data_IF_819042987831
#
_entry.id   IF_819042987831
#
_cell.length_a   1.000
_cell.length_b   1.000
_cell.length_c   1.000
_cell.angle_alpha   90.00
_cell.angle_beta   90.00
_cell.angle_gamma   90.00
#
_symmetry.space_group_name_H-M   'P 1'
#
loop_
_entity.id
_entity.type
_entity.pdbx_description
1 polymer ?
#
# COMPACT_ATOMS: atom_id res chain seq x y z
N UNK A 1 -51.28 -29.27 -22.18
CA UNK A 1 -50.91 -27.96 -20.97
C UNK A 1 -49.80 -27.02 -21.69
N UNK A 2 -50.34 -25.50 -21.33
CA UNK A 2 -49.96 -24.52 -22.37
C UNK A 2 -49.04 -24.12 -21.02
N UNK A 3 -47.84 -23.92 -21.17
CA UNK A 3 -47.22 -22.97 -20.31
C UNK A 3 -47.21 -21.48 -20.98
N UNK A 4 -47.45 -20.19 -20.02
CA UNK A 4 -47.89 -18.92 -21.00
C UNK A 4 -46.58 -18.21 -20.23
N UNK A 5 -45.52 -18.01 -21.03
CA UNK A 5 -44.45 -17.47 -20.33
C UNK A 5 -44.93 -16.03 -20.66
N UNK A 6 -44.87 -15.26 -19.43
CA UNK A 6 -44.99 -13.63 -19.22
C UNK A 6 -43.98 -12.68 -19.81
N UNK A 7 -43.87 -11.42 -20.24
CA UNK A 7 -42.68 -10.92 -20.91
C UNK A 7 -42.62 -10.14 -19.74
N UNK A 8 -40.75 -10.14 -19.49
CA UNK A 8 -40.78 -8.85 -18.48
C UNK A 8 -40.41 -7.99 -18.99
N UNK A 9 -40.79 -6.76 -18.44
CA UNK A 9 -41.04 -5.41 -19.38
C UNK A 9 -40.20 -4.79 -18.12
N UNK A 10 -39.21 -4.91 -17.76
CA UNK A 10 -38.44 -3.48 -17.24
C UNK A 10 -37.22 -3.44 -17.93
N UNK A 11 -37.04 -2.08 -18.12
CA UNK A 11 -36.09 -1.05 -19.26
C UNK A 11 -34.89 -0.77 -18.39
N UNK A 12 -34.84 -1.12 -17.05
CA UNK A 12 -33.29 -0.89 -16.04
C UNK A 12 -32.88 -2.39 -16.36
N UNK A 13 -33.20 -3.33 -16.57
CA UNK A 13 -32.53 -4.45 -16.80
C UNK A 13 -31.52 -4.73 -17.61
N UNK A 14 -32.16 -4.19 -19.05
CA UNK A 14 -31.26 -3.99 -20.18
C UNK A 14 -30.35 -2.83 -20.48
N UNK A 15 -30.43 -1.90 -19.85
CA UNK A 15 -29.55 -1.20 -20.01
C UNK A 15 -28.30 -1.38 -18.43
N UNK A 16 -28.34 -2.10 -17.58
CA UNK A 16 -27.37 -2.84 -16.63
C UNK A 16 -26.76 -4.05 -17.79
N UNK A 17 -27.56 -4.66 -18.35
CA UNK A 17 -26.81 -6.04 -19.29
C UNK A 17 -25.90 -5.14 -20.60
N UNK A 18 -26.05 -4.11 -20.69
CA UNK A 18 -25.64 -3.54 -22.27
C UNK A 18 -24.08 -2.48 -21.74
N UNK A 19 -24.10 -2.28 -20.40
CA UNK A 19 -23.17 -1.67 -20.03
C UNK A 19 -22.05 -3.13 -19.22
N UNK A 20 -22.89 -3.65 -18.85
CA UNK A 20 -21.88 -4.73 -18.79
C UNK A 20 -21.05 -5.49 -19.74
N UNK A 21 -21.63 -5.22 -20.98
CA UNK A 21 -20.99 -5.77 -22.08
C UNK A 21 -19.89 -4.91 -22.87
N UNK A 22 -20.26 -3.72 -22.52
CA UNK A 22 -19.28 -2.86 -22.74
C UNK A 22 -18.02 -2.86 -21.73
N UNK A 23 -18.33 -2.69 -20.81
CA UNK A 23 -16.69 -3.23 -19.78
C UNK A 23 -16.17 -4.40 -20.26
N UNK A 24 -16.92 -5.48 -20.62
CA UNK A 24 -16.24 -7.40 -20.83
C UNK A 24 -15.54 -7.10 -22.18
N UNK A 25 -16.21 -6.09 -23.19
CA UNK A 25 -15.42 -5.89 -24.11
C UNK A 25 -14.20 -5.61 -24.14
N UNK A 26 -14.58 -4.08 -23.62
CA UNK A 26 -13.05 -3.25 -23.18
C UNK A 26 -11.73 -4.12 -22.48
N UNK A 27 -12.35 -4.87 -21.70
CA UNK A 27 -11.18 -5.79 -20.89
C UNK A 27 -10.44 -6.92 -22.02
N UNK A 28 -11.28 -7.50 -23.02
CA UNK A 28 -11.00 -8.32 -23.71
C UNK A 28 -10.42 -7.51 -25.02
N UNK A 29 -10.34 -7.01 -25.08
CA UNK A 29 -9.29 -6.24 -26.13
C UNK A 29 -8.15 -5.91 -25.70
N UNK A 30 -7.90 -5.79 -24.04
CA UNK A 30 -6.39 -5.36 -24.05
C UNK A 30 -5.32 -6.73 -23.46
N UNK A 31 -6.21 -8.17 -23.84
CA UNK A 31 -5.78 -8.93 -23.16
C UNK A 31 -4.64 -9.86 -25.05
N UNK A 32 -4.93 -9.05 -25.76
CA UNK A 32 -4.69 -9.49 -27.21
C UNK A 32 -3.92 -8.71 -28.13
N UNK A 33 -3.97 -7.95 -27.66
CA UNK A 33 -2.74 -6.94 -28.22
C UNK A 33 -0.74 -6.24 -26.89
N UNK A 34 -0.28 -7.82 -26.45
CA UNK A 34 0.95 -7.82 -26.65
C UNK A 34 1.85 -8.08 -27.91
N UNK A 35 2.30 -6.76 -28.00
CA UNK A 35 2.88 -6.36 -29.40
C UNK A 35 2.71 -5.08 -29.52
N UNK A 36 3.68 -3.99 -29.39
CA UNK A 36 4.03 -2.66 -30.20
C UNK A 36 2.92 -1.90 -30.18
N UNK A 37 2.73 -1.13 -28.98
CA UNK A 37 1.65 0.11 -29.14
C UNK A 37 2.36 0.85 -28.82
N UNK A 38 3.29 1.86 -29.66
CA UNK A 38 3.78 3.20 -28.93
C UNK A 38 2.24 4.27 -29.49
N UNK A 39 1.30 3.89 -28.28
CA UNK A 39 0.63 5.26 -28.39
C UNK A 39 0.83 6.60 -28.11
N UNK A 40 0.17 7.89 -29.24
CA UNK A 40 0.06 8.63 -29.68
C UNK A 40 1.36 9.69 -28.72
N UNK A 41 2.20 10.47 -29.95
CA UNK A 41 3.29 11.33 -29.48
C UNK A 41 2.93 12.43 -28.07
N UNK A 42 3.16 12.22 -27.09
CA UNK A 42 2.77 12.94 -25.95
C UNK A 42 2.60 12.42 -24.99
N UNK A 43 3.10 13.07 -23.54
CA UNK A 43 3.68 12.80 -22.34
C UNK A 43 2.19 12.08 -21.29
N UNK A 44 2.31 11.27 -20.91
CA UNK A 44 0.97 10.57 -19.96
C UNK A 44 0.88 11.45 -19.12
N UNK A 45 -0.67 11.93 -18.50
CA UNK A 45 -1.09 12.21 -17.75
C UNK A 45 -1.42 11.41 -16.23
N UNK A 46 -1.14 11.25 -15.30
CA UNK A 46 -0.59 10.25 -14.44
C UNK A 46 -1.43 11.19 -13.31
N UNK A 47 -2.42 11.00 -12.37
CA UNK A 47 -3.09 11.14 -11.38
C UNK A 47 -2.47 10.52 -10.12
N UNK A 48 -2.15 10.83 -9.43
CA UNK A 48 -2.03 10.79 -7.68
C UNK A 48 -3.20 10.84 -7.02
N UNK A 49 -4.11 10.31 -6.07
CA UNK A 49 -4.80 9.75 -4.76
C UNK A 49 -4.37 9.23 -3.82
N UNK A 50 -4.63 10.55 -2.60
CA UNK A 50 -3.72 9.56 -1.66
C UNK A 50 -5.13 10.48 -0.16
N UNK A 51 -5.53 9.69 0.42
CA UNK A 51 -6.82 9.98 1.56
C UNK A 51 -6.34 10.52 2.74
N UNK A 52 -6.44 11.97 2.86
CA UNK A 52 -5.64 12.40 3.97
C UNK A 52 -6.11 12.18 5.34
N UNK A 53 -4.70 11.60 6.08
CA UNK A 53 -4.89 11.09 7.57
C UNK A 53 -6.20 9.82 7.55
N UNK A 54 -5.73 9.10 6.76
CA UNK A 54 -7.43 8.29 6.04
C UNK A 54 -7.80 7.31 7.43
N UNK A 55 -7.02 7.00 8.34
CA UNK A 55 -7.59 5.96 9.44
C UNK A 55 -8.17 6.75 10.70
N UNK A 56 -7.50 8.05 10.72
CA UNK A 56 -8.18 8.92 11.81
C UNK A 56 -9.25 9.68 10.98
N UNK A 57 -9.10 9.95 9.95
CA UNK A 57 -10.78 10.87 9.23
C UNK A 57 -12.01 9.70 9.51
N UNK A 58 -11.52 8.55 8.99
CA UNK A 58 -13.14 7.33 9.39
C UNK A 58 -12.80 7.45 10.17
N UNK A 59 -12.26 7.09 11.50
CA UNK A 59 -12.57 6.84 13.08
C UNK A 59 -13.67 8.09 13.48
N UNK A 60 -12.94 9.14 13.07
CA UNK A 60 -13.33 10.73 13.38
C UNK A 60 -15.14 10.62 13.12
N UNK A 61 -14.85 10.31 11.85
CA UNK A 61 -16.47 10.27 11.16
C UNK A 61 -17.10 9.44 11.97
N UNK A 62 -16.61 8.34 12.21
CA UNK A 62 -17.27 6.84 12.80
C UNK A 62 -17.80 7.21 14.41
N UNK A 63 -17.17 7.67 14.88
CA UNK A 63 -17.30 8.26 16.38
C UNK A 63 -17.34 9.60 16.63
N UNK A 64 -18.30 10.49 16.06
CA UNK A 64 -18.32 11.41 15.88
C UNK A 64 -17.18 12.46 16.77
N UNK A 65 -15.92 12.17 16.63
CA UNK A 65 -14.71 13.07 17.51
C UNK A 65 -14.69 14.00 16.71
N UNK A 66 -14.22 15.61 17.22
CA UNK A 66 -14.15 17.20 17.27
C UNK A 66 -12.36 16.19 16.53
N UNK A 67 -12.51 16.69 15.58
CA UNK A 67 -11.04 16.83 14.30
C UNK A 67 -10.11 17.85 14.86
N UNK A 68 -10.52 18.60 15.72
CA UNK A 68 -9.36 19.74 16.48
C UNK A 68 -9.07 18.99 17.56
N UNK A 69 -9.28 17.95 18.18
CA UNK A 69 -8.62 17.06 19.49
C UNK A 69 -7.88 16.12 18.93
N UNK A 70 -6.25 15.62 19.59
CA UNK A 70 -5.38 14.97 19.01
C UNK A 70 -6.21 13.28 18.75
N UNK A 71 -5.93 12.76 17.71
CA UNK A 71 -6.73 11.41 17.75
C UNK A 71 -5.57 10.65 16.78
N UNK A 72 -4.73 9.84 17.58
CA UNK A 72 -4.00 8.54 17.58
C UNK A 72 -4.29 7.46 17.71
N UNK A 73 -4.06 6.45 16.60
CA UNK A 73 -5.01 5.30 16.28
C UNK A 73 -3.67 4.27 16.07
N UNK A 74 -3.63 3.73 17.13
CA UNK A 74 -2.53 2.42 17.60
C UNK A 74 -2.89 1.07 18.19
N UNK A 75 -1.36 0.99 18.80
CA UNK A 75 -1.64 0.37 19.84
C UNK A 75 -1.62 0.73 21.22
N UNK A 76 -2.41 0.37 22.01
CA UNK A 76 -2.51 0.80 23.51
C UNK A 76 -1.15 1.85 24.44
N UNK A 77 -1.71 2.98 24.26
CA UNK A 77 0.24 3.54 25.24
C UNK A 77 0.10 3.07 26.49
N UNK A 78 -0.84 2.37 27.30
CA UNK A 78 -0.72 1.81 28.68
C UNK A 78 0.06 3.21 29.66
N UNK A 79 -0.37 4.27 29.61
CA UNK A 79 0.29 5.42 30.06
C UNK A 79 1.95 5.28 30.04
N UNK A 80 1.93 5.47 28.60
CA UNK A 80 3.83 5.77 27.98
C UNK A 80 4.61 4.31 28.39
N UNK A 81 3.66 3.14 28.65
CA UNK A 81 4.45 1.78 28.91
C UNK A 81 4.12 1.05 28.02
N UNK A 82 2.82 1.43 27.02
CA UNK A 82 2.70 0.47 25.76
C UNK A 82 3.83 0.24 25.26
N UNK A 83 3.82 -1.10 24.63
CA UNK A 83 4.78 -1.48 23.27
C UNK A 83 3.83 -1.50 21.98
N UNK A 84 4.31 -1.31 20.81
CA UNK A 84 3.56 -1.45 19.68
C UNK A 84 3.76 0.56 19.48
N UNK A 85 3.24 0.42 18.03
CA UNK A 85 3.58 1.89 17.38
C UNK A 85 2.05 2.41 16.99
N UNK A 86 2.47 3.90 16.55
CA UNK A 86 1.20 4.65 15.99
C UNK A 86 1.38 4.13 14.63
N UNK A 87 -0.14 3.75 14.37
CA UNK A 87 -0.77 3.39 12.90
C UNK A 87 -0.72 4.38 11.97
N UNK A 88 -1.70 5.54 12.50
CA UNK A 88 -1.88 6.86 12.10
C UNK A 88 -2.08 7.93 13.05
N UNK A 89 -2.26 8.89 12.87
CA UNK A 89 -2.94 10.16 13.48
C UNK A 89 -3.53 11.11 12.61
N UNK A 90 -4.71 11.98 13.14
CA UNK A 90 -4.92 13.28 12.51
C UNK A 90 -3.98 14.68 12.68
N UNK A 91 -4.31 15.31 11.64
CA UNK A 91 -3.35 17.10 11.74
C UNK A 91 -3.18 17.17 13.33
N UNK A 92 -4.15 17.56 14.27
CA UNK A 92 -4.22 18.22 15.62
C UNK A 92 -3.11 17.28 16.31
N UNK A 93 -2.87 15.82 16.03
CA UNK A 93 -1.50 15.23 16.35
C UNK A 93 -0.69 15.25 16.22
N UNK A 94 -0.38 15.74 14.93
CA UNK A 94 0.52 15.68 13.77
C UNK A 94 1.74 16.95 14.21
N UNK A 95 0.53 17.75 15.14
CA UNK A 95 1.02 19.40 15.92
C UNK A 95 1.82 18.98 16.91
N UNK A 96 1.77 18.11 17.70
CA UNK A 96 2.58 17.34 18.55
C UNK A 96 3.77 16.73 18.20
N UNK A 97 3.95 16.57 16.98
CA UNK A 97 5.40 15.85 16.02
C UNK A 97 5.07 14.50 16.22
N UNK A 98 3.67 13.99 16.30
CA UNK A 98 3.67 12.40 16.57
C UNK A 98 3.34 12.12 15.14
N UNK A 99 4.30 11.34 14.54
CA UNK A 99 4.17 10.50 12.84
C UNK A 99 3.52 8.98 13.39
N UNK A 100 3.40 8.42 12.29
CA UNK A 100 2.76 6.67 12.11
C UNK A 100 4.65 5.86 12.26
N UNK A 101 4.40 4.92 12.55
CA UNK A 101 5.92 3.97 12.95
C UNK A 101 6.23 4.75 14.07
N UNK A 102 5.71 5.81 14.98
CA UNK A 102 6.45 6.23 16.23
C UNK A 102 6.05 4.97 17.47
N UNK A 103 6.93 4.98 18.31
CA UNK A 103 6.18 4.16 19.65
C UNK A 103 5.30 4.74 20.12
N UNK A 104 4.44 4.10 20.38
CA UNK A 104 3.15 4.13 21.25
C UNK A 104 3.40 5.26 22.29
N UNK A 105 4.70 4.72 23.15
CA UNK A 105 5.11 5.15 24.52
C UNK A 105 6.10 6.82 24.55
N UNK A 106 6.12 6.60 23.34
CA UNK A 106 7.12 8.43 22.63
C UNK A 106 5.79 9.57 22.11
N UNK A 107 4.81 8.62 21.61
CA UNK A 107 3.36 9.92 21.37
C UNK A 107 2.74 10.07 22.42
N UNK A 108 2.47 9.33 23.34
CA UNK A 108 2.11 9.36 24.82
C UNK A 108 2.66 10.30 25.35
N UNK A 109 3.91 10.80 25.59
CA UNK A 109 4.84 11.46 25.90
C UNK A 109 4.67 13.31 25.60
N UNK A 110 4.70 13.11 24.39
CA UNK A 110 4.20 14.14 23.37
C UNK A 110 3.12 14.71 23.53
N UNK A 111 2.34 14.12 24.01
CA UNK A 111 0.59 14.38 23.75
C UNK A 111 -0.67 12.96 24.84
N UNK A 112 -0.29 13.05 26.29
CA UNK A 112 -1.21 11.66 26.97
C UNK A 112 -2.53 11.85 26.15
N UNK A 113 -3.14 11.21 26.76
CA UNK A 113 -4.20 11.18 26.96
C UNK A 113 -5.28 11.70 27.81
N UNK A 114 -6.56 12.04 27.93
CA UNK A 114 -7.58 12.29 29.01
C UNK A 114 -7.38 11.32 29.89
N UNK A 115 -7.14 11.91 31.40
CA UNK A 115 -7.46 13.14 32.03
C UNK A 115 -5.81 13.30 31.83
N UNK A 116 -4.75 13.32 31.46
CA UNK A 116 -3.47 13.74 31.72
C UNK A 116 -3.54 14.85 30.78
N UNK A 117 -4.23 14.66 29.47
CA UNK A 117 -3.41 15.67 28.25
C UNK A 117 -5.16 15.59 27.70
N UNK A 118 -4.71 16.19 26.56
CA UNK A 118 -5.95 16.07 25.31
C UNK A 118 -5.80 15.24 24.27
N UNK A 119 -5.36 14.32 24.19
CA UNK A 119 -5.66 13.37 23.49
C UNK A 119 -6.80 12.14 23.18
N UNK A 120 -7.05 11.26 22.53
CA UNK A 120 -7.64 9.82 22.08
C UNK A 120 -7.11 8.95 21.45
N UNK A 121 -6.72 7.76 22.47
CA UNK A 121 -6.07 6.67 21.58
C UNK A 121 -7.15 5.86 21.64
N UNK A 122 -6.87 5.00 20.45
CA UNK A 122 -7.72 4.04 19.99
C UNK A 122 -7.38 3.26 19.32
N UNK A 123 -7.78 1.87 19.02
CA UNK A 123 -7.38 0.75 18.27
C UNK A 123 -8.43 0.97 17.29
N UNK A 124 -7.50 0.91 16.39
CA UNK A 124 -8.45 0.98 14.75
C UNK A 124 -9.71 -0.24 15.03
N UNK A 125 -10.78 0.19 14.14
CA UNK A 125 -12.08 -0.20 13.82
C UNK A 125 -12.21 -1.32 12.77
N UNK A 126 -11.92 -2.59 13.05
CA UNK A 126 -11.56 -3.79 12.12
C UNK A 126 -12.88 -3.98 10.75
N UNK A 127 -12.06 -3.91 9.64
CA UNK A 127 -13.53 -3.62 8.36
C UNK A 127 -13.87 -2.37 7.85
N UNK A 128 -13.73 -1.23 8.95
CA UNK A 128 -14.07 -0.16 8.33
C UNK A 128 -13.22 0.52 7.55
N UNK A 129 -11.87 0.81 7.36
CA UNK A 129 -11.18 1.75 6.33
C UNK A 129 -11.59 0.59 5.16
N UNK A 130 -11.50 -1.05 5.59
CA UNK A 130 -11.53 -1.49 3.45
C UNK A 130 -12.87 -1.39 3.23
N UNK A 131 -14.00 -0.61 3.74
CA UNK A 131 -15.65 -0.23 3.03
C UNK A 131 -15.27 0.55 2.80
N UNK A 132 -14.74 2.11 3.31
CA UNK A 132 -14.61 3.51 2.80
C UNK A 132 -13.71 3.58 1.57
N UNK A 133 -12.34 2.73 1.80
CA UNK A 133 -11.55 2.43 0.53
C UNK A 133 -12.43 2.18 -0.68
N UNK A 134 -12.82 0.93 -0.08
CA UNK A 134 -13.27 0.17 -1.69
C UNK A 134 -14.54 1.19 -2.61
N UNK A 135 -15.45 2.20 -1.71
CA UNK A 135 -16.03 3.03 -2.12
C UNK A 135 -15.20 4.06 -3.14
N UNK A 136 -14.12 4.25 -2.43
CA UNK A 136 -13.34 5.53 -2.71
C UNK A 136 -12.72 5.01 -4.02
N UNK A 137 -11.71 3.79 -4.10
CA UNK A 137 -11.53 3.13 -4.96
C UNK A 137 -12.80 2.97 -6.13
N UNK A 138 -13.48 2.64 -6.23
CA UNK A 138 -15.15 2.58 -7.13
C UNK A 138 -14.57 3.76 -7.97
N UNK A 139 -15.34 4.83 -6.95
CA UNK A 139 -14.87 6.32 -7.60
C UNK A 139 -13.58 6.68 -8.90
N UNK A 140 -12.73 6.25 -8.40
CA UNK A 140 -11.49 6.40 -8.99
C UNK A 140 -11.35 5.56 -10.11
N UNK A 141 -12.19 4.55 -10.60
CA UNK A 141 -11.24 3.43 -10.87
C UNK A 141 -12.51 3.64 -12.36
N UNK A 142 -13.91 4.75 -11.84
CA UNK A 142 -14.68 4.78 -13.24
C UNK A 142 -14.46 6.20 -14.26
N UNK A 143 -13.13 6.06 -14.06
CA UNK A 143 -12.57 7.52 -14.84
C UNK A 143 -11.44 7.02 -15.63
N UNK A 144 -10.67 6.29 -14.77
CA UNK A 144 -8.88 5.93 -15.27
C UNK A 144 -9.38 4.73 -16.56
N UNK A 145 -8.31 5.25 -17.21
CA UNK A 145 -7.67 4.41 -18.27
C UNK A 145 -7.56 3.41 -18.07
N UNK A 146 -6.18 3.27 -17.25
CA UNK A 146 -5.61 2.54 -16.00
C UNK A 146 -5.51 2.84 -14.90
N UNK A 147 -6.00 1.72 -14.09
CA UNK A 147 -6.16 1.91 -12.58
C UNK A 147 -5.41 1.11 -11.66
N UNK A 148 -4.57 1.45 -10.83
CA UNK A 148 -3.67 0.93 -10.08
C UNK A 148 -3.68 1.32 -8.58
N UNK A 149 -4.64 0.25 -7.64
CA UNK A 149 -4.29 0.74 -6.46
C UNK A 149 -3.35 0.00 -5.94
N UNK A 150 -2.59 1.32 -4.78
CA UNK A 150 -0.98 0.96 -4.36
C UNK A 150 -1.40 1.02 -3.23
N UNK A 151 -2.23 1.18 -2.23
CA UNK A 151 -2.41 0.81 -0.96
C UNK A 151 -4.37 0.99 -0.89
N UNK A 152 -4.69 0.66 0.45
CA UNK A 152 -5.78 1.29 1.09
C UNK A 152 -6.09 2.71 0.88
N UNK A 153 -4.94 3.29 0.88
CA UNK A 153 -6.04 4.94 0.84
C UNK A 153 -5.59 5.33 -0.26
N UNK A 154 -3.98 4.95 -1.14
CA UNK A 154 -3.28 5.37 -1.88
C UNK A 154 -4.27 4.57 -3.89
N UNK A 155 -4.32 5.56 -4.55
CA UNK A 155 -4.13 4.97 -6.04
C UNK A 155 -3.93 5.81 -6.88
N UNK A 156 -3.31 5.42 -8.35
CA UNK A 156 -2.56 5.83 -8.78
C UNK A 156 -4.03 5.83 -10.47
N UNK A 157 -4.21 6.76 -11.69
CA UNK A 157 -5.18 6.96 -12.47
C UNK A 157 -4.16 7.22 -13.94
N UNK A 158 -4.31 6.76 -14.88
CA UNK A 158 -3.43 6.79 -16.17
C UNK A 158 -4.91 7.58 -16.64
N UNK A 159 -5.08 8.86 -17.08
CA UNK A 159 -5.92 9.38 -17.60
C UNK A 159 -5.62 10.20 -18.88
N UNK A 160 -5.06 9.86 -19.43
CA UNK A 160 -4.40 10.30 -20.91
C UNK A 160 -5.42 10.20 -21.84
N UNK A 161 -5.54 9.24 -22.25
CA UNK A 161 -7.36 8.97 -23.29
C UNK A 161 -8.05 9.32 -22.92
N UNK A 162 -8.27 9.48 -21.56
CA UNK A 162 -10.01 10.11 -20.60
C UNK A 162 -9.87 11.13 -20.87
N UNK A 163 -8.34 12.16 -20.81
CA UNK A 163 -8.94 13.86 -20.88
C UNK A 163 -8.19 13.88 -22.35
N UNK A 164 -8.29 13.15 -23.40
CA UNK A 164 -7.41 13.95 -24.57
C UNK A 164 -6.49 14.17 -24.42
N UNK A 165 -5.20 13.89 -23.72
CA UNK A 165 -4.07 14.83 -23.36
C UNK A 165 -4.12 16.27 -23.06
N UNK A 166 -5.50 16.74 -22.49
CA UNK A 166 -5.39 18.01 -21.86
C UNK A 166 -5.41 18.03 -20.80
N UNK A 167 -4.29 18.53 -19.99
CA UNK A 167 -3.72 19.10 -18.63
C UNK A 167 -5.04 19.70 -17.74
N UNK A 168 -5.51 20.71 -17.97
CA UNK A 168 -6.70 21.41 -17.81
C UNK A 168 -7.62 21.02 -17.62
N UNK A 169 -8.37 19.66 -18.66
CA UNK A 169 -9.28 18.81 -18.07
C UNK A 169 -9.14 17.74 -17.05
N UNK A 170 -7.86 17.25 -17.07
CA UNK A 170 -7.35 16.43 -16.05
C UNK A 170 -7.10 17.13 -14.52
N UNK A 171 -6.95 18.47 -14.66
CA UNK A 171 -6.77 19.15 -13.18
C UNK A 171 -8.93 19.34 -12.97
N UNK A 172 -9.81 19.68 -14.06
CA UNK A 172 -10.77 19.42 -13.48
C UNK A 172 -11.32 18.53 -13.48
N UNK A 173 -10.97 17.85 -13.67
CA UNK A 173 -11.47 15.80 -13.14
C UNK A 173 -10.83 15.89 -11.60
N UNK A 174 -9.61 16.22 -11.74
CA UNK A 174 -9.33 15.67 -10.36
C UNK A 174 -9.77 16.55 -9.00
N UNK A 175 -10.21 17.60 -9.50
CA UNK A 175 -11.08 18.51 -8.94
C UNK A 175 -12.64 18.17 -8.59
N UNK A 176 -13.32 17.26 -9.76
CA UNK A 176 -14.47 16.63 -9.21
C UNK A 176 -14.74 15.39 -8.88
N UNK A 177 -13.27 14.81 -9.00
CA UNK A 177 -13.00 13.49 -8.05
C UNK A 177 -13.09 13.37 -6.33
N UNK A 178 -12.11 15.04 -6.35
CA UNK A 178 -12.14 15.62 -4.91
C UNK A 178 -13.79 15.81 -4.18
N UNK A 179 -14.60 15.75 -4.63
CA UNK A 179 -16.12 16.57 -4.35
C UNK A 179 -17.05 15.37 -4.35
N UNK A 180 -16.42 14.65 -5.49
CA UNK A 180 -16.79 13.04 -5.71
C UNK A 180 -16.90 12.01 -4.02
N UNK A 181 -15.45 11.81 -4.09
CA UNK A 181 -15.04 11.26 -2.57
C UNK A 181 -15.58 12.39 -1.65
N UNK A 182 -15.79 13.60 -1.13
CA UNK A 182 -16.31 14.06 -0.35
C UNK A 182 -17.71 13.88 -0.18
N UNK A 183 -18.62 13.75 -1.58
CA UNK A 183 -20.13 13.41 -1.18
C UNK A 183 -20.59 12.29 -0.75
N UNK A 184 -19.18 10.65 -1.35
CA UNK A 184 -19.63 9.36 -1.22
C UNK A 184 -19.01 9.02 0.19
N UNK A 185 -18.19 8.97 0.83
CA UNK A 185 -17.62 9.00 2.11
C UNK A 185 -17.43 10.07 3.05
N UNK A 186 -17.46 11.56 2.87
CA UNK A 186 -17.34 12.75 3.61
C UNK A 186 -15.65 12.44 3.72
N UNK A 187 -14.53 12.19 2.95
CA UNK A 187 -13.19 11.86 3.22
C UNK A 187 -12.65 13.06 2.23
N UNK A 188 -11.55 13.66 2.99
CA UNK A 188 -10.85 14.57 2.18
C UNK A 188 -9.65 13.88 1.23
N UNK A 189 -9.51 13.74 0.27
CA UNK A 189 -8.27 13.62 -0.41
C UNK A 189 -7.34 14.51 -1.17
N UNK A 190 -6.17 14.32 -1.21
CA UNK A 190 -5.43 15.03 -2.13
C UNK A 190 -4.77 14.41 -3.12
N UNK A 191 -4.86 15.27 -4.19
CA UNK A 191 -4.48 14.76 -5.48
C UNK A 191 -3.05 15.38 -6.39
N UNK A 192 -2.47 14.61 -6.68
CA UNK A 192 -1.43 15.69 -7.36
C UNK A 192 -1.14 14.66 -9.40
N UNK A 193 -0.75 15.72 -10.09
CA UNK A 193 -1.17 15.45 -11.72
C UNK A 193 0.16 15.66 -11.78
N UNK A 194 0.74 14.46 -13.19
CA UNK A 194 2.33 14.70 -13.12
C UNK A 194 2.53 13.77 -14.21
N UNK A 195 3.49 14.17 -15.13
CA UNK A 195 3.89 12.82 -16.44
C UNK A 195 4.14 11.56 -15.88
N UNK A 196 4.68 11.16 -14.63
CA UNK A 196 5.05 10.25 -14.04
C UNK A 196 4.16 9.99 -12.99
N UNK A 197 4.31 8.22 -12.55
CA UNK A 197 3.67 8.48 -10.88
C UNK A 197 4.82 8.81 -9.67
N UNK A 198 5.99 8.83 -10.04
CA UNK A 198 6.71 9.41 -8.77
C UNK A 198 6.86 11.00 -8.52
N UNK A 199 6.52 11.50 -9.96
CA UNK A 199 6.22 13.35 -9.61
C UNK A 199 4.40 13.16 -9.68
N UNK A 200 3.31 12.49 -9.66
CA UNK A 200 2.57 12.71 -9.60
C UNK A 200 2.33 12.45 -8.02
N UNK A 201 3.16 11.30 -7.14
CA UNK A 201 2.94 10.92 -5.85
C UNK A 201 3.75 11.96 -5.10
N UNK A 202 4.50 12.84 -5.67
CA UNK A 202 5.61 14.02 -4.92
C UNK A 202 4.83 15.34 -4.70
N UNK A 203 3.49 15.47 -5.89
CA UNK A 203 2.84 16.45 -6.38
C UNK A 203 1.59 16.48 -5.31
N UNK A 204 1.14 14.96 -5.03
CA UNK A 204 0.24 15.01 -3.80
C UNK A 204 0.25 15.52 -2.21
N UNK A 205 1.63 15.33 -2.14
CA UNK A 205 1.66 15.94 -1.02
C UNK A 205 1.88 17.04 -0.37
N UNK A 206 2.33 18.14 -1.84
CA UNK A 206 2.30 19.35 -1.68
C UNK A 206 1.55 20.49 -0.94
N UNK A 207 0.13 20.58 -1.48
CA UNK A 207 -0.68 21.19 -0.79
C UNK A 207 -1.60 20.40 0.35
N UNK A 208 -1.32 19.34 0.78
CA UNK A 208 -2.22 18.34 2.29
C UNK A 208 -1.93 19.09 2.99
N UNK A 209 -3.73 19.21 3.46
CA UNK A 209 -4.54 18.45 3.43
C UNK A 209 -5.47 19.08 1.97
N UNK A 210 -6.73 17.97 1.19
CA UNK A 210 -7.64 18.47 0.60
C UNK A 210 -7.10 19.54 -0.94
N UNK A 211 -5.71 19.24 -1.00
CA UNK A 211 -5.12 19.48 -2.38
C UNK A 211 -4.95 19.14 -3.35
N UNK A 212 -4.78 19.80 -4.74
CA UNK A 212 -4.32 19.53 -5.90
C UNK A 212 -3.19 19.83 -5.89
N UNK A 213 -1.94 19.41 -6.51
CA UNK A 213 -1.25 19.96 -7.40
C UNK A 213 -1.04 19.32 -8.80
N UNK A 214 -0.60 20.33 -9.96
CA UNK A 214 -0.36 19.43 -10.77
C UNK A 214 0.78 19.67 -10.95
N UNK A 215 2.28 19.46 -11.79
CA UNK A 215 3.22 19.47 -12.62
C UNK A 215 3.62 19.55 -14.38
N UNK A 216 3.55 20.52 -14.89
CA UNK A 216 3.75 19.99 -16.09
C UNK A 216 4.94 19.23 -16.69
N UNK A 217 5.06 18.86 -17.70
CA UNK A 217 6.10 17.93 -18.49
C UNK A 217 7.04 18.79 -18.44
N UNK A 218 7.33 19.97 -18.66
CA UNK A 218 8.65 21.07 -18.56
C UNK A 218 8.95 21.52 -17.18
N UNK A 219 8.05 21.41 -16.43
CA UNK A 219 7.66 21.89 -14.92
C UNK A 219 8.67 20.65 -13.62
N UNK A 220 8.98 19.56 -14.70
CA UNK A 220 9.63 18.34 -13.82
C UNK A 220 11.01 18.61 -13.60
N UNK A 221 11.66 19.47 -13.66
CA UNK A 221 13.07 19.25 -13.66
C UNK A 221 13.14 20.83 -12.31
N UNK A 222 12.07 21.34 -12.52
CA UNK A 222 12.11 22.96 -11.89
C UNK A 222 11.24 22.50 -10.24
N UNK A 223 10.39 21.23 -10.63
CA UNK A 223 9.57 20.99 -9.37
C UNK A 223 10.78 19.95 -8.72
N UNK A 224 11.89 19.50 -8.87
CA UNK A 224 13.08 18.70 -7.97
C UNK A 224 13.89 20.21 -7.40
N UNK A 225 13.65 21.87 -7.68
CA UNK A 225 14.96 22.24 -6.96
C UNK A 225 14.83 22.81 -5.56
N UNK A 226 15.65 22.37 -4.73
CA UNK A 226 15.57 22.46 -3.66
C UNK A 226 15.01 21.19 -2.46
N UNK A 227 14.65 20.35 -3.27
CA UNK A 227 13.75 19.26 -2.86
C UNK A 227 15.18 18.59 -1.75
N UNK A 228 14.35 18.04 -0.85
CA UNK A 228 15.69 17.20 -0.15
C UNK A 228 15.57 15.84 -0.93
N UNK A 229 16.60 14.95 -0.73
CA UNK A 229 16.93 13.75 -1.35
C UNK A 229 15.79 12.71 -0.89
N UNK A 230 15.58 12.81 0.59
CA UNK A 230 14.70 12.56 1.91
C UNK A 230 13.25 12.05 1.45
N UNK A 231 12.63 13.42 0.45
CA UNK A 231 11.64 13.41 0.44
C UNK A 231 11.21 12.78 -0.93
N UNK A 232 12.03 12.11 -1.57
CA UNK A 232 12.34 11.50 -2.78
C UNK A 232 11.99 9.84 -2.46
N UNK A 233 10.46 9.47 -2.96
CA UNK A 233 10.41 8.00 -3.20
C UNK A 233 11.12 6.69 -3.50
N UNK A 234 11.72 6.01 -3.11
CA UNK A 234 12.68 5.45 -3.66
C UNK A 234 13.98 5.38 -3.15
N UNK A 235 14.26 6.75 -2.43
CA UNK A 235 15.95 6.95 -1.61
C UNK A 235 15.08 6.91 0.14
N UNK A 236 15.50 5.59 0.65
CA UNK A 236 15.07 5.57 2.21
C UNK A 236 16.50 6.31 2.63
N UNK A 237 16.21 6.10 3.97
CA UNK A 237 16.79 7.03 5.38
C UNK A 237 18.31 6.61 4.64
N UNK A 238 18.86 5.27 4.91
CA UNK A 238 19.78 4.74 4.82
C UNK A 238 20.88 5.15 3.52
N UNK A 239 20.14 5.70 2.20
CA UNK A 239 20.99 6.19 1.13
C UNK A 239 20.34 7.68 1.31
N UNK A 240 19.26 7.91 2.16
CA UNK A 240 19.80 9.73 2.18
C UNK A 240 20.90 9.94 3.08
N UNK A 241 21.20 9.19 3.81
CA UNK A 241 22.40 9.76 4.73
C UNK A 241 23.61 9.41 4.02
N UNK A 242 24.13 8.43 3.71
CA UNK A 242 25.13 8.00 2.34
C UNK A 242 25.22 9.26 1.64
N UNK A 243 24.18 9.56 1.00
CA UNK A 243 24.58 10.86 0.11
C UNK A 243 24.61 11.91 0.37
N UNK A 244 24.37 12.09 1.96
CA UNK A 244 24.39 13.44 2.79
C UNK A 244 26.01 13.58 3.37
N UNK A 245 26.71 12.05 3.43
CA UNK A 245 27.79 11.85 3.95
C UNK A 245 28.93 12.33 2.64
N UNK A 246 28.71 11.94 1.72
CA UNK A 246 29.24 12.46 0.19
C UNK A 246 29.34 14.25 -0.02
N UNK A 247 28.15 15.36 0.34
CA UNK A 247 27.77 16.52 0.75
C UNK A 247 26.71 16.64 -0.22
N UNK A 248 25.89 15.81 -0.77
CA UNK A 248 24.09 15.81 -1.44
C UNK A 248 23.19 15.48 -0.45
N UNK A 249 22.59 16.82 -0.46
CA UNK A 249 21.31 16.87 0.17
C UNK A 249 19.98 16.91 -0.85
N UNK A 250 20.00 17.93 -1.64
CA UNK A 250 18.82 18.06 -2.63
C UNK A 250 18.92 17.38 -4.06
N UNK A 251 17.76 17.40 -4.39
CA UNK A 251 17.67 16.84 -5.51
C UNK A 251 18.66 16.82 -6.75
N UNK A 252 18.81 18.35 -7.10
CA UNK A 252 19.79 19.25 -8.01
C UNK A 252 20.87 19.26 -7.46
N UNK A 253 21.25 19.14 -6.64
CA UNK A 253 22.79 19.17 -5.59
C UNK A 253 23.43 17.75 -6.76
N UNK A 254 22.53 16.32 -6.63
CA UNK A 254 22.93 15.24 -7.06
C UNK A 254 22.69 15.37 -8.23
N UNK A 255 21.88 15.88 -9.27
CA UNK A 255 22.01 15.93 -10.41
C UNK A 255 22.78 16.31 -11.40
N UNK A 256 23.25 17.67 -10.74
CA UNK A 256 24.35 18.47 -11.51
C UNK A 256 25.60 17.74 -11.29
N UNK A 257 25.70 16.68 -11.06
CA UNK A 257 26.47 15.47 -11.06
C UNK A 257 26.83 14.45 -12.54
N UNK A 258 25.93 15.02 -13.21
CA UNK A 258 25.82 14.10 -14.34
C UNK A 258 25.62 12.31 -14.07
N UNK A 259 24.95 11.57 -15.17
CA UNK A 259 24.92 10.68 -14.85
C UNK A 259 26.31 9.52 -14.59
N UNK A 260 27.13 9.60 -15.30
CA UNK A 260 28.42 9.29 -15.38
C UNK A 260 28.91 9.22 -14.20
N UNK A 261 29.36 10.23 -13.24
CA UNK A 261 29.94 10.55 -12.01
C UNK A 261 28.71 9.76 -11.30
N UNK A 262 27.51 10.07 -11.26
CA UNK A 262 26.72 9.74 -9.95
C UNK A 262 26.84 7.79 -10.31
N UNK A 263 26.42 7.75 -11.42
CA UNK A 263 27.22 6.08 -11.08
C UNK A 263 28.33 5.13 -10.73
N UNK A 264 29.26 5.91 -10.73
CA UNK A 264 30.76 5.76 -10.30
C UNK A 264 30.76 6.03 -8.35
N UNK A 265 29.85 6.54 -7.83
CA UNK A 265 29.52 7.12 -6.76
C UNK A 265 28.30 6.14 -5.90
N UNK A 266 27.31 5.98 -6.93
CA UNK A 266 26.23 5.19 -6.13
C UNK A 266 25.46 4.34 -7.03
N UNK A 267 26.33 3.67 -7.75
CA UNK A 267 26.15 2.79 -8.82
C UNK A 267 25.05 3.34 -10.25
N UNK A 268 25.20 2.12 -11.36
CA UNK A 268 24.66 2.60 -12.41
C UNK A 268 23.24 2.32 -12.82
N UNK A 269 22.64 1.61 -11.77
CA UNK A 269 21.17 1.39 -12.01
C UNK A 269 20.35 2.93 -10.99
N UNK A 270 21.24 3.00 -10.15
CA UNK A 270 20.68 3.89 -9.25
C UNK A 270 20.63 5.33 -10.07
N UNK A 271 21.86 5.70 -10.47
CA UNK A 271 22.30 6.83 -11.19
C UNK A 271 21.20 6.97 -12.48
N UNK A 272 21.19 5.92 -13.37
CA UNK A 272 19.94 5.61 -14.72
C UNK A 272 18.92 6.13 -13.98
N UNK A 273 18.04 5.79 -12.76
CA UNK A 273 17.10 5.74 -12.17
C UNK A 273 16.89 7.37 -11.87
N UNK A 274 17.70 7.92 -11.24
CA UNK A 274 17.59 8.85 -10.86
C UNK A 274 17.61 10.22 -11.96
N UNK A 275 18.38 9.73 -12.85
CA UNK A 275 18.38 10.85 -13.60
C UNK A 275 16.99 11.14 -14.50
N UNK A 276 16.45 9.74 -14.89
CA UNK A 276 15.16 9.87 -15.35
C UNK A 276 14.29 9.90 -14.62
N UNK A 277 14.22 9.95 -13.54
CA UNK A 277 12.85 10.90 -12.68
C UNK A 277 13.40 12.28 -12.33
N UNK A 278 14.02 12.56 -12.18
CA UNK A 278 14.49 14.05 -12.79
C UNK A 278 13.99 14.64 -14.22
N UNK A 279 14.66 13.97 -15.26
CA UNK A 279 14.05 14.53 -16.71
C UNK A 279 12.40 14.38 -16.46
N UNK A 280 11.72 13.37 -15.83
CA UNK A 280 10.15 13.19 -16.22
C UNK A 280 10.30 12.02 -17.13
N UNK A 281 10.74 11.12 -16.96
CA UNK A 281 11.16 9.94 -18.40
C UNK A 281 11.09 8.91 -17.84
N UNK A 282 10.70 8.48 -16.31
CA UNK A 282 10.23 7.60 -15.51
C UNK A 282 9.56 6.42 -16.74
N UNK A 283 10.08 4.95 -16.90
CA UNK A 283 9.45 3.66 -17.12
C UNK A 283 8.25 3.04 -16.35
N UNK A 284 7.91 3.52 -15.63
CA UNK A 284 7.21 3.08 -14.72
C UNK A 284 5.50 3.30 -14.82
N UNK A 285 4.76 2.36 -15.29
CA UNK A 285 3.86 2.63 -16.06
C UNK A 285 2.50 2.45 -14.62
N UNK A 286 1.24 2.89 -15.08
CA UNK A 286 0.45 2.51 -13.69
C UNK A 286 -0.03 1.14 -14.31
N UNK A 287 -0.04 0.48 -13.05
CA UNK A 287 -0.22 -1.84 -13.39
C UNK A 287 -1.75 -2.08 -12.74
N UNK A 288 -2.18 -2.11 -13.67
CA UNK A 288 -3.98 -2.94 -12.93
C UNK A 288 -3.96 -3.78 -12.08
N UNK A 289 -2.60 -4.74 -12.54
CA UNK A 289 -2.35 -6.49 -12.08
C UNK A 289 -0.94 -6.08 -11.41
N UNK A 290 -1.22 -5.92 -9.97
CA UNK A 290 -0.18 -6.50 -8.77
C UNK A 290 -0.74 -7.95 -8.51
N UNK A 291 0.19 -8.73 -8.44
CA UNK A 291 0.76 -10.23 -8.04
C UNK A 291 0.90 -10.10 -6.50
N UNK A 292 -0.03 -10.67 -5.77
CA UNK A 292 0.45 -10.56 -4.79
C UNK A 292 1.86 -11.92 -4.44
N UNK A 293 2.80 -11.10 -3.79
CA UNK A 293 4.07 -11.92 -3.96
C UNK A 293 3.87 -12.79 -2.59
N UNK A 294 3.30 -12.47 -1.37
CA UNK A 294 3.38 -13.39 0.18
C UNK A 294 2.00 -13.18 1.04
N UNK A 295 1.78 -13.74 1.82
CA UNK A 295 0.84 -13.44 3.01
C UNK A 295 1.90 -13.22 4.10
N UNK A 296 1.51 -12.90 5.27
CA UNK A 296 2.35 -13.30 6.28
C UNK A 296 1.74 -12.58 7.64
N UNK A 297 2.23 -13.12 8.65
CA UNK A 297 1.39 -12.79 10.39
C UNK A 297 2.66 -12.09 11.13
N UNK A 298 2.93 -11.39 11.53
CA UNK A 298 3.70 -11.36 13.27
C UNK A 298 3.06 -11.21 14.42
N UNK A 299 3.36 -11.59 15.75
CA UNK A 299 3.27 -11.57 16.88
C UNK A 299 4.10 -10.90 17.52
N UNK A 300 3.99 -9.22 18.25
CA UNK A 300 5.03 -9.06 18.91
C UNK A 300 4.55 -9.01 20.38
N UNK A 301 5.36 -10.06 21.58
CA UNK A 301 4.76 -10.56 22.58
C UNK A 301 4.37 -8.67 23.95
N UNK A 302 3.66 -9.05 24.45
CA UNK A 302 3.89 -8.01 25.49
C UNK A 302 4.98 -8.13 26.21
N UNK A 303 6.04 -8.72 27.02
CA UNK A 303 6.79 -9.15 27.31
C UNK A 303 7.85 -9.79 26.87
N UNK A 304 9.47 -9.67 26.76
CA UNK A 304 10.06 -10.65 25.76
C UNK A 304 9.71 -11.67 26.57
N UNK A 305 10.18 -13.00 25.39
CA UNK A 305 9.39 -14.72 25.74
C UNK A 305 10.98 -15.18 25.98
N UNK A 306 11.20 -15.95 27.18
CA UNK A 306 12.09 -16.77 27.51
C UNK A 306 11.40 -18.21 27.38
N UNK A 307 9.99 -18.38 27.27
CA UNK A 307 9.31 -19.91 26.82
C UNK A 307 9.63 -19.83 25.52
N UNK A 308 10.27 -20.80 25.13
CA UNK A 308 10.61 -21.28 23.58
C UNK A 308 9.31 -21.94 23.22
N UNK A 309 8.60 -22.88 24.01
CA UNK A 309 7.83 -23.72 24.02
C UNK A 309 6.58 -22.86 23.61
N UNK A 310 6.18 -21.40 24.13
CA UNK A 310 5.17 -20.78 23.91
C UNK A 310 5.53 -19.95 22.87
N UNK A 311 6.76 -19.81 22.46
CA UNK A 311 6.67 -19.03 21.18
C UNK A 311 6.31 -19.88 19.97
N UNK A 312 6.79 -21.07 20.15
CA UNK A 312 6.71 -21.99 19.36
C UNK A 312 4.98 -22.15 18.80
N UNK A 313 4.17 -22.25 19.85
CA UNK A 313 3.09 -22.74 19.88
C UNK A 313 2.31 -20.86 19.35
N UNK A 314 2.90 -20.08 19.44
CA UNK A 314 2.18 -18.99 19.20
C UNK A 314 2.57 -18.77 17.44
N UNK A 315 3.78 -19.15 16.94
CA UNK A 315 4.20 -19.45 15.37
C UNK A 315 3.38 -20.40 15.10
N UNK A 316 2.47 -21.62 15.45
CA UNK A 316 1.66 -22.36 14.93
C UNK A 316 0.44 -21.95 14.78
N UNK A 317 0.15 -21.22 15.62
CA UNK A 317 -1.22 -20.74 15.13
C UNK A 317 -1.14 -19.33 14.11
N UNK A 318 0.05 -18.70 13.93
CA UNK A 318 0.53 -17.38 12.62
C UNK A 318 0.24 -18.64 12.06
N UNK A 319 1.00 -19.67 11.12
CA UNK A 319 0.88 -20.27 10.46
C UNK A 319 -0.67 -20.98 9.88
N UNK A 320 -0.96 -21.31 10.67
CA UNK A 320 -2.55 -21.58 10.44
C UNK A 320 -3.57 -20.17 9.87
N UNK A 321 -3.76 -19.42 10.66
CA UNK A 321 -3.78 -17.82 10.07
C UNK A 321 -3.32 -17.11 8.71
N UNK A 322 -1.90 -17.76 8.58
CA UNK A 322 -1.56 -17.56 7.10
C UNK A 322 -2.32 -18.48 6.06
N UNK A 323 -2.45 -19.86 6.58
CA UNK A 323 -2.77 -20.61 5.53
C UNK A 323 -4.71 -20.78 5.44
N UNK A 324 -5.34 -20.58 6.40
CA UNK A 324 -6.60 -20.00 6.05
C UNK A 324 -6.92 -18.82 5.15
N UNK A 325 -5.67 -17.33 4.94
CA UNK A 325 -6.07 -16.46 4.56
C UNK A 325 -5.41 -16.74 3.04
N UNK A 326 -4.64 -17.64 2.82
CA UNK A 326 -4.03 -18.41 1.70
C UNK A 326 -5.27 -19.42 0.91
N UNK A 327 -5.97 -19.77 1.24
CA UNK A 327 -6.95 -20.38 1.18
C UNK A 327 -8.50 -19.56 0.62
N UNK A 328 -8.64 -18.80 1.27
CA UNK A 328 -9.56 -17.87 1.34
C UNK A 328 -9.14 -16.82 -0.11
N UNK A 329 -8.33 -16.84 -0.58
CA UNK A 329 -7.20 -16.21 -1.84
C UNK A 329 -7.37 -16.83 -2.73
N UNK A 330 -7.70 -18.35 -2.38
CA UNK A 330 -7.42 -19.34 -3.66
C UNK A 330 -5.92 -19.04 -4.42
N UNK A 331 -5.21 -19.22 -3.50
CA UNK A 331 -3.83 -18.96 -3.43
C UNK A 331 -2.44 -20.10 -2.73
N UNK A 332 -1.84 -20.89 -3.72
CA UNK A 332 -0.98 -21.81 -2.86
C UNK A 332 0.85 -20.82 -2.61
N UNK A 333 1.61 -21.78 -2.18
CA UNK A 333 2.60 -20.98 -1.97
C UNK A 333 3.69 -21.58 -1.61
N UNK A 334 5.20 -21.80 -2.35
CA UNK A 334 6.21 -22.79 -1.65
C UNK A 334 7.67 -22.03 -0.98
N UNK A 335 7.38 -20.75 -0.28
CA UNK A 335 8.38 -20.25 0.34
C UNK A 335 7.70 -20.19 2.14
N UNK A 336 8.50 -21.15 2.55
CA UNK A 336 8.21 -20.89 3.83
C UNK A 336 9.11 -20.16 5.07
N UNK A 337 9.16 -18.92 5.18
CA UNK A 337 9.84 -18.15 5.94
C UNK A 337 9.58 -17.47 7.80
N UNK A 338 10.24 -18.16 8.60
CA UNK A 338 9.93 -17.75 9.59
C UNK A 338 11.06 -16.49 9.92
N UNK A 339 10.58 -15.63 10.87
CA UNK A 339 10.99 -14.08 11.29
C UNK A 339 11.14 -14.43 13.03
N UNK A 340 12.27 -14.35 13.44
CA UNK A 340 12.60 -13.69 15.04
C UNK A 340 12.67 -12.80 14.89
N UNK A 341 12.51 -11.78 15.94
CA UNK A 341 13.02 -10.67 16.64
C UNK A 341 13.53 -11.03 17.76
N UNK A 342 14.77 -10.36 18.69
CA UNK A 342 15.42 -10.86 20.11
C UNK A 342 14.81 -9.58 20.60
N UNK A 343 15.26 -9.32 22.02
CA UNK A 343 15.41 -8.27 22.87
C UNK A 343 16.99 -7.78 21.93
N UNK A 344 16.43 -6.25 22.28
CA UNK A 344 17.79 -5.74 21.50
C UNK A 344 16.84 -5.22 19.71
N UNK A 345 16.61 -5.56 19.29
CA UNK A 345 15.65 -5.73 17.94
C UNK A 345 16.54 -6.82 16.76
N UNK A 346 17.14 -7.40 17.27
CA UNK A 346 18.48 -8.41 16.03
C UNK A 346 16.87 -8.71 15.59
N UNK A 347 16.89 -8.80 14.56
CA UNK A 347 15.95 -9.67 13.68
C UNK A 347 16.59 -10.75 12.97
N UNK A 348 16.13 -12.54 12.93
CA UNK A 348 16.68 -13.25 11.85
C UNK A 348 15.32 -13.31 10.78
N UNK A 349 15.56 -13.90 10.10
CA UNK A 349 14.74 -14.07 9.05
C UNK A 349 15.49 -15.58 8.33
N UNK A 350 14.96 -16.91 8.54
CA UNK A 350 15.25 -18.14 8.08
C UNK A 350 13.77 -18.84 7.01
N UNK A 351 14.13 -19.32 5.70
CA UNK A 351 12.97 -19.36 5.06
C UNK A 351 13.84 -20.85 4.46
N UNK A 352 12.18 -21.54 3.85
CA UNK A 352 12.98 -22.87 3.37
C UNK A 352 11.87 -23.01 1.98
N UNK A 353 12.18 -23.44 0.76
CA UNK A 353 11.29 -23.82 -0.01
C UNK A 353 10.82 -25.24 -0.64
N UNK A 354 10.13 -25.44 -1.18
CA UNK A 354 9.04 -26.64 -1.19
C UNK A 354 9.29 -26.73 -2.93
N UNK A 355 9.25 -28.11 -3.86
CA UNK A 355 9.16 -28.32 -4.84
C UNK A 355 8.16 -27.70 -5.36
N UNK A 356 6.64 -28.14 -5.21
CA UNK A 356 5.23 -27.32 -5.55
C UNK A 356 4.98 -26.45 -4.59
N UNK A 357 4.06 -25.94 -5.06
CA UNK A 357 3.17 -24.74 -4.29
C UNK A 357 2.21 -25.79 -3.65
N UNK A 358 2.04 -25.33 -2.56
CA UNK A 358 0.58 -26.44 -1.77
C UNK A 358 0.18 -25.18 -0.72
N UNK A 359 -0.85 -25.53 -0.29
CA UNK A 359 -2.12 -24.76 0.86
C UNK A 359 -2.13 -25.81 1.61
N UNK A 360 -1.57 -26.79 1.99
CA UNK A 360 -1.35 -27.69 3.03
C UNK A 360 -0.97 -27.03 4.80
N UNK A 361 -2.09 -27.04 5.31
CA UNK A 361 -1.37 -26.30 6.59
C UNK A 361 -0.24 -26.70 7.74
N UNK A 362 -0.46 -28.51 7.76
CA UNK A 362 0.19 -29.63 8.29
C UNK A 362 2.00 -29.64 7.48
N UNK A 363 2.13 -29.16 6.87
CA UNK A 363 3.24 -29.28 5.55
C UNK A 363 4.35 -28.08 6.41
N UNK A 364 3.16 -26.48 6.11
CA UNK A 364 3.68 -25.07 7.01
C UNK A 364 4.00 -25.51 8.13
N UNK A 365 3.45 -26.34 9.18
CA UNK A 365 3.71 -25.96 10.48
C UNK A 365 4.79 -27.43 10.63
N UNK A 366 5.29 -28.20 10.12
CA UNK A 366 6.73 -28.67 10.01
C UNK A 366 7.42 -27.94 9.23
N UNK A 367 7.31 -26.95 8.06
CA UNK A 367 8.89 -26.33 7.83
C UNK A 367 8.88 -25.45 8.99
N UNK A 368 7.91 -24.83 9.75
CA UNK A 368 8.04 -23.23 10.67
C UNK A 368 9.14 -24.15 11.66
N UNK A 369 8.51 -25.25 11.87
CA UNK A 369 9.10 -25.74 13.69
C UNK A 369 10.20 -26.28 13.15
N UNK A 370 10.79 -26.43 12.00
CA UNK A 370 12.45 -27.11 11.57
C UNK A 370 12.95 -25.67 11.41
N UNK A 371 12.66 -24.53 10.86
CA UNK A 371 13.07 -23.92 11.00
C UNK A 371 13.34 -22.87 11.92
N UNK A 372 12.08 -22.97 13.17
CA UNK A 372 12.35 -22.27 14.28
C UNK A 372 13.44 -23.04 15.06
N UNK A 373 13.30 -24.40 15.22
CA UNK A 373 14.33 -24.96 16.14
C UNK A 373 15.77 -25.16 15.78
N UNK A 374 16.17 -25.11 14.52
CA UNK A 374 17.07 -24.66 13.67
C UNK A 374 17.77 -23.37 14.05
N UNK A 375 17.08 -22.06 13.85
CA UNK A 375 17.60 -21.02 14.10
C UNK A 375 17.24 -20.16 15.60
N UNK A 376 16.60 -20.41 16.73
CA UNK A 376 16.78 -20.27 17.88
C UNK A 376 17.65 -20.25 18.80
N UNK A 377 17.81 -19.13 19.22
CA UNK A 377 18.78 -19.28 20.01
C UNK A 377 18.32 -19.26 21.64
N UNK A 378 18.97 -20.18 22.32
CA UNK A 378 18.24 -20.91 23.78
C UNK A 378 18.30 -19.87 25.10
N UNK A 379 19.76 -19.00 24.56
CA UNK A 379 20.04 -17.55 25.63
C UNK A 379 19.16 -16.44 25.82
N UNK A 380 18.39 -16.58 24.91
CA UNK A 380 18.24 -14.99 24.20
C UNK A 380 16.27 -15.21 24.17
N UNK A 381 15.34 -14.02 24.83
CA UNK A 381 14.41 -13.83 24.96
C UNK A 381 13.55 -13.35 23.64
N UNK A 382 12.34 -13.97 23.09
CA UNK A 382 12.11 -13.18 21.81
C UNK A 382 11.02 -12.24 21.50
N UNK A 383 11.49 -11.38 21.37
CA UNK A 383 10.72 -10.16 21.05
C UNK A 383 9.50 -10.32 20.19
N UNK A 384 9.70 -10.96 18.68
CA UNK A 384 8.53 -10.73 17.97
C UNK A 384 9.00 -12.62 17.34
N UNK A 385 7.83 -12.87 16.98
CA UNK A 385 7.34 -14.38 16.08
C UNK A 385 6.59 -13.83 14.65
N UNK A 386 7.11 -14.02 13.74
CA UNK A 386 6.11 -14.36 12.51
C UNK A 386 6.35 -15.32 11.20
N UNK A 387 5.51 -15.58 10.24
CA UNK A 387 5.35 -16.42 9.80
C UNK A 387 4.80 -15.76 8.11
N UNK A 388 5.89 -16.19 7.21
CA UNK A 388 5.63 -15.68 6.00
C UNK A 388 5.28 -16.72 5.12
N UNK A 389 4.61 -16.59 4.76
CA UNK A 389 4.16 -17.67 2.92
C UNK A 389 4.84 -16.98 1.81
N UNK A 390 5.54 -17.55 0.72
CA UNK A 390 5.87 -16.74 -0.26
C UNK A 390 6.08 -17.56 -1.57
N UNK A 391 6.07 -16.97 -2.66
CA UNK A 391 6.31 -17.35 -3.90
C UNK A 391 5.05 -17.95 -4.34
N UNK A 392 3.76 -17.41 -4.46
CA UNK A 392 2.51 -17.38 -4.32
C UNK A 392 2.16 -17.57 -5.89
N UNK A 393 1.68 -18.83 -5.91
CA UNK A 393 0.94 -19.13 -7.63
C UNK A 393 -0.71 -19.26 -7.35
N UNK A 394 -1.54 -19.01 -7.95
CA UNK A 394 -3.00 -19.63 -8.30
C UNK A 394 -2.39 -20.97 -8.31
N UNK A 395 -3.45 -22.09 -8.24
CA UNK A 395 -3.33 -22.93 -8.37
C UNK A 395 -4.21 -23.42 -9.89
N UNK A 396 -3.68 -24.54 -10.92
CA UNK A 396 -4.43 -24.61 -11.72
C UNK A 396 -5.57 -25.08 -11.36
N UNK A 397 -6.73 -24.47 -11.80
CA UNK A 397 -8.06 -25.07 -11.32
C UNK A 397 -8.06 -26.80 -11.03
N UNK A 398 -8.34 -27.27 -9.93
CA UNK A 398 -8.45 -28.09 -9.53
C UNK A 398 -9.64 -29.32 -10.86
N UNK A 399 -9.51 -30.18 -11.53
CA UNK A 399 -9.70 -30.59 -12.75
C UNK A 399 -11.13 -31.18 -11.80
N UNK A 400 -12.41 -30.93 -11.17
CA UNK A 400 -13.45 -31.82 -11.13
C UNK A 400 -13.16 -33.26 -11.64
N UNK A 401 -12.79 -34.12 -11.49
CA UNK A 401 -13.13 -35.55 -12.26
C UNK A 401 -14.83 -35.41 -12.05
N UNK A 402 -15.03 -35.73 -13.39
CA UNK A 402 -16.48 -35.98 -14.02
C UNK A 402 -17.21 -37.30 -13.62
N UNK A 403 -16.36 -37.93 -12.63
CA UNK A 403 -17.00 -39.68 -12.55
C UNK A 403 -16.87 -39.53 -10.56
N UNK A 404 -18.39 -39.32 -10.40
CA UNK A 404 -18.78 -40.16 -9.27
C UNK A 404 -19.51 -41.20 -9.05
N UNK A 405 -18.59 -42.36 -9.11
CA UNK A 405 -19.16 -43.83 -8.92
C UNK A 405 -20.36 -43.98 -8.22
N UNK A 406 -21.46 -44.31 -8.92
CA UNK A 406 -22.36 -44.80 -8.11
C UNK A 406 -22.43 -45.29 -6.89
#
# INVERSE_FOLDING_TARGET
MNEVIYPCEDPLVELNLHIKFKHLWRRWRCVVEEGSGHGKDGPRIIIHCDLDAFFAAVETLHHGFDDTVPLIIGSDPKQGRGRGIVSTCNYAARAYGIRSAMPVSEAWRRCPATPFGPAIYIRGTRGLYSRASRKVMSVLNEVADLFEKASIDEAYLDVTEHVAGDWDAALALATNLQQNIKRVVNLTASFGIAPTRLVAKMASEVNKPNGICRVMPDEVQSFFEGRSLRDLPGIGPKRATQLAEWGYTTADELYELGELSLARLAGERFATWFIQVVDGESSDVVSPLRSRKSIGKEHTFERDQDDHEEVMHRLEQLVSLVMERAVSLGVSGRLAEVKIRYTGFETHTSGRSIPVAMDEEGVFKRLAKGLFATNIRPESSVRLIGFRLGQLEIPPSRQTTLFEEE
#
